data_IF_311119109508
#
_entry.id   IF_311119109508
#
_cell.length_a   1.000
_cell.length_b   1.000
_cell.length_c   1.000
_cell.angle_alpha   90.00
_cell.angle_beta   90.00
_cell.angle_gamma   90.00
#
_symmetry.space_group_name_H-M   'P 1'
#
loop_
_entity.id
_entity.type
_entity.pdbx_description
1 polymer ?
#
# COMPACT_ATOMS: atom_id res chain seq x y z
N UNK A 1 -10.07 -5.23 10.27
CA UNK A 1 -8.72 -4.73 11.64
C UNK A 1 -9.17 -3.21 11.92
N UNK A 2 -9.26 -2.57 12.62
CA UNK A 2 -9.13 -0.79 12.93
C UNK A 2 -7.54 -0.80 12.67
N UNK A 3 -7.60 0.33 11.73
CA UNK A 3 -6.53 1.16 11.20
C UNK A 3 -6.74 2.45 11.58
N UNK A 4 -6.01 3.28 11.41
CA UNK A 4 -5.90 4.61 11.74
C UNK A 4 -4.51 5.15 10.84
N UNK A 5 -5.28 6.58 10.01
CA UNK A 5 -4.35 7.18 8.68
C UNK A 5 -4.35 8.46 9.36
N UNK A 6 -2.99 9.40 9.43
CA UNK A 6 -2.67 10.48 9.56
C UNK A 6 -2.56 10.85 8.20
N UNK A 7 -2.68 12.13 7.62
CA UNK A 7 -2.46 12.80 6.75
C UNK A 7 -1.70 14.19 7.00
N UNK A 8 -0.87 14.85 6.76
CA UNK A 8 -0.41 15.90 7.44
C UNK A 8 -0.05 16.66 5.55
N UNK A 9 -0.44 17.70 5.01
CA UNK A 9 -0.31 18.58 4.25
C UNK A 9 0.56 19.49 4.56
N UNK A 10 1.19 20.45 3.57
CA UNK A 10 2.55 21.30 3.90
C UNK A 10 2.10 22.29 3.97
N UNK A 11 0.77 22.28 4.73
CA UNK A 11 0.64 23.66 5.86
C UNK A 11 0.33 23.64 7.38
N UNK A 12 0.49 21.97 7.47
CA UNK A 12 0.61 21.46 8.54
C UNK A 12 2.51 21.09 9.15
N UNK A 13 3.13 21.21 8.74
CA UNK A 13 4.34 21.02 8.98
C UNK A 13 5.47 22.50 8.83
N UNK A 14 6.18 22.17 9.61
CA UNK A 14 7.64 22.98 9.51
C UNK A 14 8.01 23.42 8.64
N UNK A 15 8.15 22.06 7.11
CA UNK A 15 9.42 22.63 6.36
C UNK A 15 8.44 22.31 5.31
N UNK A 16 7.30 22.44 5.08
CA UNK A 16 5.93 21.67 4.45
C UNK A 16 6.43 20.59 3.30
N UNK A 17 6.45 19.84 4.15
CA UNK A 17 6.91 18.31 3.82
C UNK A 17 5.46 17.76 3.63
N UNK A 18 5.08 16.70 3.03
CA UNK A 18 3.77 15.97 3.20
C UNK A 18 3.98 14.53 3.80
N UNK A 19 3.01 14.41 4.86
CA UNK A 19 3.43 12.70 5.31
C UNK A 19 2.02 12.53 5.31
N UNK A 20 2.00 10.54 5.02
CA UNK A 20 1.31 9.57 5.09
C UNK A 20 1.51 8.95 6.52
N UNK A 21 1.00 8.89 7.97
CA UNK A 21 1.19 8.01 8.86
C UNK A 21 0.10 6.96 9.40
N UNK A 22 0.49 5.99 9.11
CA UNK A 22 -0.90 4.61 9.57
C UNK A 22 -0.36 3.43 10.33
N UNK A 23 -1.46 2.79 11.41
CA UNK A 23 -1.10 2.35 12.61
C UNK A 23 -1.68 1.41 11.09
N UNK A 24 -0.80 -0.29 11.34
CA UNK A 24 -1.62 -1.65 11.06
C UNK A 24 -1.84 -2.53 12.19
N UNK A 25 -3.14 -2.17 12.14
CA UNK A 25 -3.72 -3.13 13.40
C UNK A 25 -3.82 -4.63 13.27
N UNK A 26 -3.21 -5.70 13.86
CA UNK A 26 -3.66 -6.75 13.53
C UNK A 26 -2.85 -7.96 14.27
N UNK A 27 -2.95 -9.10 14.26
CA UNK A 27 -2.50 -10.30 14.30
C UNK A 27 -1.13 -10.70 13.01
N UNK A 28 -0.07 -9.75 12.74
CA UNK A 28 0.50 -9.52 11.55
C UNK A 28 1.37 -9.63 11.69
N UNK A 29 2.47 -10.15 10.96
CA UNK A 29 3.97 -10.29 11.19
C UNK A 29 4.75 -8.92 11.06
N UNK A 30 6.15 -9.27 11.27
CA UNK A 30 6.64 -8.29 11.46
C UNK A 30 6.96 -7.19 9.99
N UNK A 31 6.32 -6.05 9.68
CA UNK A 31 6.74 -5.24 8.25
C UNK A 31 8.03 -4.66 7.89
N UNK A 32 7.85 -4.65 6.79
CA UNK A 32 8.96 -4.18 6.26
C UNK A 32 8.81 -3.42 5.09
N UNK A 33 10.11 -2.23 4.96
CA UNK A 33 9.75 -1.01 4.30
C UNK A 33 10.70 -1.56 3.18
N UNK A 34 9.76 -1.60 2.02
CA UNK A 34 10.58 -1.95 0.48
C UNK A 34 10.47 -1.31 -0.42
N UNK A 35 11.82 -1.23 -1.23
CA UNK A 35 11.41 -0.40 -2.73
C UNK A 35 10.86 -1.52 -3.54
N UNK A 36 9.76 -1.00 -4.90
CA UNK A 36 9.89 -2.12 -5.59
C UNK A 36 10.09 -1.32 -7.35
N UNK A 37 10.44 -2.28 -7.64
CA UNK A 37 11.21 -2.07 -8.94
C UNK A 37 10.03 -2.03 -10.38
N UNK A 38 9.79 -1.22 -11.32
CA UNK A 38 9.19 -1.50 -12.65
C UNK A 38 9.15 -3.04 -12.55
N UNK A 39 10.04 -3.57 -12.99
CA UNK A 39 10.64 -4.91 -13.73
C UNK A 39 10.32 -6.10 -12.43
N UNK A 40 10.12 -5.82 -11.08
CA UNK A 40 9.60 -6.39 -10.03
C UNK A 40 7.59 -6.48 -10.22
N UNK A 41 7.28 -6.09 -11.02
CA UNK A 41 5.79 -5.55 -10.74
C UNK A 41 4.99 -6.37 -12.12
N UNK A 42 4.05 -7.38 -12.17
CA UNK A 42 3.42 -8.39 -12.65
C UNK A 42 2.47 -6.65 -13.52
N UNK A 43 2.23 -7.74 -14.57
CA UNK A 43 1.73 -7.39 -15.66
C UNK A 43 0.05 -7.49 -15.42
N UNK A 44 -0.19 -8.43 -14.53
CA UNK A 44 -1.71 -8.58 -14.22
C UNK A 44 -1.91 -8.61 -12.55
N UNK A 45 -2.41 -7.78 -11.38
CA UNK A 45 -2.52 -7.72 -10.21
C UNK A 45 -3.52 -8.49 -9.96
N UNK A 46 -3.02 -9.72 -9.02
CA UNK A 46 -4.13 -10.58 -8.69
C UNK A 46 -4.17 -10.71 -7.12
N UNK A 47 -5.74 -10.18 -6.83
CA UNK A 47 -5.90 -10.16 -4.90
C UNK A 47 -5.28 -11.07 -4.27
N UNK A 48 -4.60 -11.27 -3.43
CA UNK A 48 -4.70 -12.59 -2.48
C UNK A 48 -6.03 -12.64 -1.40
N UNK A 49 -6.68 -12.05 -1.19
CA UNK A 49 -7.50 -11.63 -0.33
C UNK A 49 -9.04 -11.86 -1.61
N UNK A 50 -9.52 -11.70 -2.48
CA UNK A 50 -9.86 -11.70 -3.45
C UNK A 50 -10.27 -12.07 -4.82
N UNK A 51 -11.61 -12.03 -5.35
CA UNK A 51 -11.24 -12.44 -6.99
C UNK A 51 -10.92 -11.23 -8.36
N UNK A 52 -10.49 -9.73 -7.29
CA UNK A 52 -10.29 -8.75 -8.14
C UNK A 52 -8.97 -9.54 -9.02
N UNK A 53 -8.91 -9.06 -10.11
CA UNK A 53 -7.38 -8.92 -11.08
C UNK A 53 -7.34 -7.79 -11.97
N UNK A 54 -6.71 -7.16 -11.79
CA UNK A 54 -6.32 -5.55 -12.84
C UNK A 54 -5.22 -6.10 -13.90
N UNK A 55 -5.44 -5.58 -14.60
CA UNK A 55 -3.80 -5.00 -15.67
C UNK A 55 -3.87 -3.61 -15.44
N UNK A 56 -2.31 -3.95 -14.97
CA UNK A 56 -1.29 -3.16 -14.49
C UNK A 56 -0.96 -2.57 -15.78
N UNK A 57 -0.32 -1.11 -15.52
CA UNK A 57 0.47 0.31 -16.90
C UNK A 57 1.50 -0.82 -17.35
N UNK A 58 1.67 -1.00 -18.81
CA UNK A 58 3.05 -0.99 -19.21
C UNK A 58 3.78 -0.35 -18.52
N UNK A 59 4.21 0.70 -18.29
CA UNK A 59 5.53 1.35 -17.63
C UNK A 59 5.25 1.71 -16.35
N UNK A 60 5.02 0.41 -15.34
CA UNK A 60 4.57 0.92 -14.17
C UNK A 60 5.69 2.04 -13.15
N UNK A 61 5.32 2.38 -12.62
CA UNK A 61 6.60 3.52 -11.73
C UNK A 61 7.07 2.46 -10.66
N UNK A 62 8.21 2.83 -9.97
CA UNK A 62 8.78 2.43 -8.52
C UNK A 62 7.89 3.14 -7.31
N UNK A 63 8.05 2.23 -6.46
CA UNK A 63 7.22 2.45 -5.38
C UNK A 63 7.43 2.00 -4.38
N UNK A 64 7.73 2.99 -2.82
CA UNK A 64 7.83 1.78 -1.78
C UNK A 64 6.80 1.59 -1.06
N UNK A 65 6.82 0.69 -0.33
CA UNK A 65 5.68 0.12 0.13
C UNK A 65 6.22 -0.58 1.89
N UNK A 66 4.67 -0.76 2.64
CA UNK A 66 5.42 -1.55 3.86
C UNK A 66 5.05 -3.07 3.82
N UNK A 67 4.49 -4.05 3.46
CA UNK A 67 3.86 -4.89 3.09
C UNK A 67 4.40 -6.27 4.15
N UNK A 68 3.46 -7.24 4.80
CA UNK A 68 4.16 -8.07 5.39
C UNK A 68 5.56 -8.51 5.15
N UNK A 69 6.04 -9.46 6.34
CA UNK A 69 7.46 -10.03 5.55
C UNK A 69 7.05 -11.69 5.20
N UNK A 70 6.09 -11.85 5.46
CA UNK A 70 5.47 -13.39 4.93
C UNK A 70 5.31 -13.37 3.52
N UNK A 71 6.16 -13.63 2.42
CA UNK A 71 6.20 -14.38 1.51
C UNK A 71 4.66 -14.54 0.57
N UNK A 72 4.04 -15.38 1.44
CA UNK A 72 2.81 -15.98 1.09
C UNK A 72 1.91 -14.84 0.21
N UNK A 73 1.74 -13.46 0.98
CA UNK A 73 0.63 -12.63 0.26
C UNK A 73 1.51 -11.68 -0.52
N UNK A 74 2.64 -12.28 -1.06
CA UNK A 74 3.40 -11.31 -2.10
C UNK A 74 3.47 -9.92 -1.57
N UNK A 75 3.38 -8.90 -2.84
CA UNK A 75 3.76 -7.28 -2.17
C UNK A 75 2.09 -6.97 -1.59
N UNK A 76 1.81 -7.03 -0.78
CA UNK A 76 0.25 -6.80 0.27
C UNK A 76 0.80 -5.62 1.12
N UNK A 77 0.43 -4.72 0.50
CA UNK A 77 0.79 -3.27 1.50
C UNK A 77 -0.30 -2.53 1.54
N UNK A 78 -0.68 -1.89 2.69
CA UNK A 78 -1.60 -0.82 2.49
C UNK A 78 -1.30 0.29 2.68
N UNK A 79 -0.05 0.80 2.63
CA UNK A 79 0.30 2.04 2.21
C UNK A 79 1.27 2.40 1.33
N UNK A 80 2.08 3.25 0.34
CA UNK A 80 2.54 3.32 -0.53
C UNK A 80 2.81 4.69 -0.81
N UNK A 81 4.44 5.05 -1.87
CA UNK A 81 4.45 6.12 -2.46
C UNK A 81 4.92 5.76 -3.74
N UNK A 82 4.62 6.31 -4.62
CA UNK A 82 5.67 6.19 -5.81
C UNK A 82 6.22 7.37 -6.16
N UNK A 83 6.96 7.07 -7.43
CA UNK A 83 8.01 7.81 -7.88
C UNK A 83 7.55 9.07 -8.45
N UNK A 84 5.97 9.85 -8.37
CA UNK A 84 5.73 10.81 -9.10
C UNK A 84 5.26 11.47 -7.66
N UNK A 85 5.80 10.99 -6.54
CA UNK A 85 5.39 11.32 -5.38
C UNK A 85 3.44 11.37 -5.01
N UNK A 86 3.18 10.58 -5.55
CA UNK A 86 1.56 10.16 -4.87
C UNK A 86 1.47 9.23 -4.29
N UNK A 87 1.05 9.24 -2.47
CA UNK A 87 1.04 8.36 -1.54
C UNK A 87 -0.51 7.79 -1.75
N UNK A 88 -0.70 6.28 -1.11
CA UNK A 88 -1.71 5.93 -1.46
C UNK A 88 -1.89 5.30 0.59
N UNK A 89 -2.84 5.27 0.76
CA UNK A 89 -2.89 4.98 2.08
C UNK A 89 -4.63 3.40 1.93
N UNK A 90 -4.76 2.85 2.50
CA UNK A 90 -6.26 1.80 2.54
C UNK A 90 -5.80 1.33 3.88
N UNK A 91 -7.10 1.77 5.15
CA UNK A 91 -7.54 1.34 5.51
C UNK A 91 -8.91 1.03 5.60
N UNK A 92 -9.12 -0.16 6.22
CA UNK A 92 -9.93 -1.65 5.58
C UNK A 92 -11.15 -1.24 6.92
N UNK A 93 -12.52 -1.04 6.44
CA UNK A 93 -13.88 -1.52 7.16
C UNK A 93 -14.62 -2.19 5.71
N UNK A 94 -14.08 -3.03 5.22
CA UNK A 94 -14.78 -3.31 3.95
C UNK A 94 -15.63 -4.56 4.17
N UNK A 95 -16.73 -4.78 4.32
CA UNK A 95 -17.46 -5.76 3.96
C UNK A 95 -18.03 -6.15 2.68
N UNK A 96 -17.91 -7.68 2.04
CA UNK A 96 -17.95 -8.36 1.17
C UNK A 96 -19.96 -8.06 0.64
N UNK A 97 -20.07 -8.02 -0.18
CA UNK A 97 -21.82 -8.88 -0.17
C UNK A 97 -21.69 -10.32 -0.40
N UNK A 98 -22.76 -11.12 0.12
CA UNK A 98 -23.23 -11.87 -0.08
C UNK A 98 -23.41 -12.63 -1.64
N UNK A 99 -22.76 -12.91 -2.17
CA UNK A 99 -22.68 -13.49 -3.87
C UNK A 99 -23.28 -14.87 -3.37
#
# INVERSE_FOLDING_TARGET
>A
MPCTTVLAGKLATNDRSTMIARTDDGHFDVKKLIVVEPEQQPKIYRSVESHVEIELPENPMRYTACPSVDPKHGIWAATGINAANVGMTATETTTSNPR
#
